data_IF_935848313076
#
_entry.id   IF_935848313076
#
_cell.length_a   1.000
_cell.length_b   1.000
_cell.length_c   1.000
_cell.angle_alpha   90.00
_cell.angle_beta   90.00
_cell.angle_gamma   90.00
#
_symmetry.space_group_name_H-M   'P 1'
#
loop_
_entity.id
_entity.type
_entity.pdbx_description
1 polymer ?
#
# COMPACT_ATOMS: atom_id res chain seq x y z
N UNK A 1 -15.11 -0.37 0.44
CA UNK A 1 -14.94 1.16 0.81
C UNK A 1 -13.31 1.40 1.28
N UNK A 2 -12.27 1.88 0.63
CA UNK A 2 -11.36 2.17 1.07
C UNK A 2 -11.17 3.49 1.53
N UNK A 3 -10.85 3.32 3.07
CA UNK A 3 -10.49 4.33 4.13
C UNK A 3 -9.73 5.17 3.59
N UNK A 4 -9.50 6.61 3.86
CA UNK A 4 -7.92 7.31 3.40
C UNK A 4 -8.26 8.38 4.89
N UNK A 5 -6.83 8.56 5.04
CA UNK A 5 -6.76 10.19 6.11
C UNK A 5 -6.82 10.88 5.27
N UNK A 6 -6.74 12.01 6.25
CA UNK A 6 -6.77 13.52 5.61
C UNK A 6 -5.78 13.72 4.42
N UNK A 7 -4.80 12.79 4.11
CA UNK A 7 -3.71 13.57 3.42
C UNK A 7 -3.76 12.32 1.76
N UNK A 8 -5.33 11.76 1.61
CA UNK A 8 -5.59 10.64 0.72
C UNK A 8 -4.74 9.15 1.31
N UNK A 9 -3.77 9.11 2.36
CA UNK A 9 -3.15 7.62 2.54
C UNK A 9 -4.27 6.40 2.97
N UNK A 10 -4.33 5.44 2.41
CA UNK A 10 -4.71 4.41 2.84
C UNK A 10 -3.65 3.48 3.97
N UNK A 11 -4.34 2.35 4.52
CA UNK A 11 -3.68 1.42 5.68
C UNK A 11 -2.72 1.00 4.64
N UNK A 12 -2.70 0.85 3.58
CA UNK A 12 -1.68 0.31 2.68
C UNK A 12 -0.44 1.67 2.27
N UNK A 13 -0.72 2.37 2.66
CA UNK A 13 0.24 3.71 2.30
C UNK A 13 0.91 3.44 3.49
N UNK A 14 0.20 3.74 4.60
CA UNK A 14 1.25 3.10 6.28
C UNK A 14 1.97 2.01 6.53
N UNK A 15 1.40 0.60 5.64
CA UNK A 15 1.91 -0.46 5.73
C UNK A 15 2.97 -0.49 5.42
N UNK A 16 3.03 0.28 3.64
CA UNK A 16 4.22 0.41 3.32
C UNK A 16 5.25 1.43 3.70
N UNK A 17 5.00 2.23 4.19
CA UNK A 17 5.82 3.19 5.08
C UNK A 17 6.77 2.67 6.01
N UNK A 18 5.77 2.12 7.57
CA UNK A 18 6.22 1.39 8.01
C UNK A 18 7.25 0.00 7.91
N UNK A 19 7.28 -0.87 6.56
CA UNK A 19 7.81 -1.71 6.60
C UNK A 19 7.15 -2.97 6.74
N UNK A 20 5.44 -3.07 7.26
CA UNK A 20 4.82 -3.94 8.10
C UNK A 20 4.46 -4.62 6.96
N UNK A 21 5.07 -5.74 6.34
CA UNK A 21 4.54 -6.64 5.35
C UNK A 21 3.58 -7.44 5.45
N UNK A 22 3.57 -7.96 6.59
CA UNK A 22 2.47 -8.58 6.79
C UNK A 22 0.84 -8.17 6.84
N UNK A 23 1.09 -7.06 7.73
CA UNK A 23 -0.06 -5.98 7.31
C UNK A 23 -0.61 -5.27 6.05
N UNK A 24 0.45 -5.03 5.32
CA UNK A 24 0.64 -5.10 3.80
C UNK A 24 -0.27 -5.97 3.11
N UNK A 25 0.58 -7.37 3.22
CA UNK A 25 -0.11 -8.72 2.52
C UNK A 25 -1.87 -8.71 2.80
N UNK A 26 -1.98 -8.57 4.55
CA UNK A 26 -3.38 -8.85 5.08
C UNK A 26 -4.32 -7.68 4.15
N UNK A 27 -3.53 -6.66 4.06
CA UNK A 27 -4.72 -5.68 3.36
C UNK A 27 -4.70 -5.90 2.03
N UNK A 28 -4.24 -6.22 1.06
CA UNK A 28 -3.78 -6.92 -0.02
C UNK A 28 -5.25 -8.14 -0.35
N UNK A 29 -4.80 -8.94 0.60
CA UNK A 29 -5.73 -10.61 0.73
C UNK A 29 -7.43 -9.93 1.18
N UNK A 30 -7.72 -8.59 1.58
CA UNK A 30 -8.65 -8.05 1.86
C UNK A 30 -9.66 -7.22 0.99
N UNK A 31 -8.51 -7.09 -0.26
CA UNK A 31 -9.07 -6.25 -1.49
C UNK A 31 -8.74 -5.25 -1.67
N UNK A 32 -7.44 -4.28 -0.91
CA UNK A 32 -6.87 -3.62 -0.99
C UNK A 32 -6.16 -2.78 -1.71
N UNK A 33 -6.60 -1.82 -2.25
CA UNK A 33 -5.67 -1.27 -4.32
C UNK A 33 -4.48 -0.48 -3.67
N UNK A 34 -3.86 -1.38 -4.19
CA UNK A 34 -1.97 -1.01 -4.03
C UNK A 34 -1.65 0.50 -5.05
N UNK A 35 -2.16 0.42 -5.99
CA UNK A 35 -2.45 1.12 -6.88
C UNK A 35 -2.92 2.66 -6.70
N UNK A 36 -3.97 3.11 -5.55
CA UNK A 36 -4.12 4.22 -5.13
C UNK A 36 -3.24 4.96 -4.31
N UNK A 37 -3.41 6.45 -5.34
CA UNK A 37 -2.45 7.28 -4.97
C UNK A 37 -3.18 8.40 -3.90
N UNK A 38 -2.52 8.54 -2.97
CA UNK A 38 -2.17 9.72 -1.90
C UNK A 38 -2.89 11.23 -3.02
N UNK A 39 -2.88 12.14 -2.06
CA UNK A 39 -3.17 13.80 -2.37
C UNK A 39 -2.17 14.59 -2.32
N UNK A 40 -0.75 13.64 -2.53
CA UNK A 40 0.53 14.13 -2.99
C UNK A 40 0.77 13.24 -4.53
N UNK A 41 -0.44 12.44 -4.60
CA UNK A 41 0.00 11.52 -5.83
C UNK A 41 1.10 9.99 -5.81
N UNK A 42 1.24 10.03 -4.92
CA UNK A 42 2.47 8.97 -4.39
C UNK A 42 1.04 7.70 -3.71
N UNK A 43 1.81 6.65 -4.13
CA UNK A 43 1.45 5.15 -3.65
C UNK A 43 1.68 4.85 -2.50
N UNK A 44 1.45 3.28 -2.74
CA UNK A 44 2.30 2.51 -1.56
C UNK A 44 3.18 2.44 -1.68
N UNK A 45 3.18 1.50 -2.66
CA UNK A 45 5.04 1.75 -3.52
C UNK A 45 5.98 2.34 -3.20
N UNK A 46 5.50 3.65 -3.56
CA UNK A 46 6.45 5.18 -3.29
C UNK A 46 6.81 5.37 -2.17
N UNK A 47 5.97 5.04 -0.61
CA UNK A 47 6.33 5.03 0.01
C UNK A 47 6.76 3.86 1.33
N UNK A 48 6.78 2.95 -0.04
CA UNK A 48 7.58 1.56 1.20
C UNK A 48 8.82 1.96 0.93
N UNK A 49 9.24 1.73 2.26
CA UNK A 49 10.66 1.29 2.66
C UNK A 49 11.59 0.28 2.75
N UNK A 50 11.03 -0.53 3.04
CA UNK A 50 11.07 -1.66 3.04
C UNK A 50 11.23 -2.87 2.00
N UNK A 51 12.35 -3.44 1.36
CA UNK A 51 12.02 -4.34 0.54
C UNK A 51 11.05 -5.42 -0.25
N UNK A 52 10.86 -6.01 1.46
CA UNK A 52 9.67 -6.93 1.09
C UNK A 52 8.02 -6.34 1.04
N UNK A 53 7.88 -5.28 1.75
CA UNK A 53 6.71 -4.42 1.53
C UNK A 53 6.50 -3.92 0.09
N UNK A 54 7.80 -3.35 -0.23
CA UNK A 54 7.55 -3.37 -1.98
C UNK A 54 7.64 -4.52 -2.71
N UNK A 55 8.62 -5.74 -2.27
CA UNK A 55 8.15 -6.64 -3.17
C UNK A 55 6.57 -7.35 -3.11
N UNK A 56 5.49 -7.10 -2.21
CA UNK A 56 4.22 -7.24 -1.77
C UNK A 56 3.65 -6.21 -2.61
N UNK A 57 4.11 -5.33 -2.75
CA UNK A 57 3.13 -4.19 -3.17
C UNK A 57 2.90 -4.29 -4.95
N UNK A 58 4.55 -4.48 -5.38
CA UNK A 58 5.01 -4.94 -6.44
C UNK A 58 4.02 -6.39 -7.20
N UNK A 59 3.94 -7.02 -6.62
CA UNK A 59 3.26 -8.45 -7.08
C UNK A 59 2.09 -8.38 -7.17
N UNK A 60 0.85 -7.11 -5.71
CA UNK A 60 -0.20 -7.04 -6.29
C UNK A 60 -0.35 -6.50 -7.20
N UNK A 61 0.39 -5.17 -7.77
CA UNK A 61 -0.12 -4.68 -9.37
C UNK A 61 0.30 -5.12 -10.69
N UNK A 62 0.67 -6.90 -10.78
CA UNK A 62 0.77 -7.28 -11.78
C UNK A 62 -0.40 -8.16 -11.91
N UNK A 63 -1.05 -8.81 -10.73
CA UNK A 63 -2.29 -9.38 -10.82
C UNK A 63 -3.84 -8.75 -11.02
N UNK A 64 -3.68 -7.71 -12.10
CA UNK A 64 -4.53 -7.05 -12.36
C UNK A 64 -5.05 -7.21 -13.54
#
# INVERSE_FOLDING_TARGET
>A
MHAVDEFGLTALHHGGEKGHRDVVLLLLAYGARPDQASDDGKTAMDLAKDEGARAVLQAARVEG
#
